data_IF_604891673033
#
_entry.id   IF_604891673033
#
_cell.length_a   1.000
_cell.length_b   1.000
_cell.length_c   1.000
_cell.angle_alpha   90.00
_cell.angle_beta   90.00
_cell.angle_gamma   90.00
#
_symmetry.space_group_name_H-M   'P 1'
#
loop_
_entity.id
_entity.type
_entity.pdbx_description
1 polymer ?
#
# COMPACT_ATOMS: atom_id res chain seq x y z
N UNK A 1 1.93 -23.94 3.92
CA UNK A 1 2.32 -24.58 3.08
C UNK A 1 3.29 -24.68 2.23
N UNK A 2 4.65 -24.85 1.90
CA UNK A 2 5.57 -24.77 0.83
C UNK A 2 4.98 -25.49 -0.57
N UNK A 3 4.96 -24.41 -1.31
CA UNK A 3 4.86 -24.68 -2.99
C UNK A 3 5.70 -24.57 -3.82
N UNK A 4 5.95 -24.42 -5.18
CA UNK A 4 6.27 -24.11 -6.28
C UNK A 4 5.59 -23.79 -7.31
N UNK A 5 5.83 -22.43 -7.99
CA UNK A 5 4.98 -22.15 -9.01
C UNK A 5 5.22 -22.37 -9.81
N UNK A 6 4.19 -23.15 -10.67
CA UNK A 6 4.37 -24.00 -11.95
C UNK A 6 3.70 -23.55 -12.91
N UNK A 7 4.20 -23.73 -14.38
CA UNK A 7 3.40 -24.02 -15.64
C UNK A 7 4.15 -25.01 -16.62
N UNK A 8 3.26 -25.06 -18.21
CA UNK A 8 3.94 -25.51 -18.52
C UNK A 8 5.76 -25.64 -19.24
N UNK A 9 6.59 -26.19 -19.30
CA UNK A 9 7.81 -25.90 -19.28
C UNK A 9 7.93 -25.43 -20.46
N UNK A 10 9.08 -24.29 -20.51
CA UNK A 10 9.88 -23.51 -21.69
C UNK A 10 9.94 -24.51 -23.12
N UNK A 11 10.33 -25.71 -22.69
CA UNK A 11 10.84 -26.40 -24.10
C UNK A 11 9.23 -26.98 -24.50
N UNK A 12 8.25 -27.16 -23.62
CA UNK A 12 6.76 -27.64 -24.21
C UNK A 12 6.19 -26.66 -24.91
N UNK A 13 6.15 -25.61 -25.08
CA UNK A 13 5.58 -24.58 -25.50
C UNK A 13 5.69 -24.19 -26.76
N UNK A 14 4.68 -23.96 -27.54
CA UNK A 14 4.67 -23.54 -29.05
C UNK A 14 4.95 -21.88 -28.98
N UNK A 15 5.56 -21.70 -30.61
CA UNK A 15 6.39 -20.45 -30.53
C UNK A 15 5.04 -19.03 -30.55
N UNK A 16 3.85 -19.63 -30.81
CA UNK A 16 2.77 -18.71 -29.80
C UNK A 16 2.76 -18.56 -28.42
N UNK A 17 2.47 -19.49 -27.90
CA UNK A 17 2.77 -19.72 -26.13
C UNK A 17 3.64 -18.96 -25.80
N UNK A 18 5.00 -18.96 -26.41
CA UNK A 18 6.37 -18.23 -25.62
C UNK A 18 5.97 -17.06 -26.02
N UNK A 19 5.28 -16.61 -26.71
CA UNK A 19 5.23 -15.05 -27.08
C UNK A 19 3.84 -14.07 -26.07
N UNK A 20 2.85 -14.91 -25.70
CA UNK A 20 2.03 -14.58 -24.88
C UNK A 20 2.65 -14.54 -23.35
N UNK A 21 2.24 -13.02 -22.60
CA UNK A 21 2.23 -13.49 -21.39
C UNK A 21 1.54 -14.58 -20.55
N UNK A 22 1.71 -15.03 -19.62
CA UNK A 22 1.28 -16.26 -18.55
C UNK A 22 -0.25 -15.95 -17.85
N UNK A 23 -1.12 -16.38 -17.91
CA UNK A 23 -2.23 -15.78 -17.51
C UNK A 23 -2.46 -16.82 -16.37
N UNK A 24 -2.81 -16.15 -14.87
CA UNK A 24 -3.13 -16.94 -13.88
C UNK A 24 -3.22 -18.45 -13.67
N UNK A 25 -4.55 -18.00 -14.78
CA UNK A 25 -5.55 -19.15 -15.05
C UNK A 25 -4.93 -20.71 -15.45
N UNK A 26 -3.02 -20.32 -16.24
CA UNK A 26 -2.29 -21.49 -17.13
C UNK A 26 -1.17 -22.08 -15.91
N UNK A 27 -1.65 -21.11 -14.76
CA UNK A 27 -0.47 -21.35 -13.47
C UNK A 27 -0.81 -22.90 -12.35
N UNK A 28 0.13 -23.64 -11.92
CA UNK A 28 -0.69 -24.03 -10.93
C UNK A 28 0.93 -24.17 -9.48
N UNK A 29 0.23 -24.18 -8.54
CA UNK A 29 1.16 -24.79 -6.76
C UNK A 29 1.45 -26.18 -7.25
N UNK A 30 2.59 -26.69 -7.01
CA UNK A 30 2.70 -27.78 -7.28
C UNK A 30 3.75 -27.59 -5.44
N UNK A 31 2.53 -28.98 -4.67
CA UNK A 31 2.86 -28.57 -3.10
C UNK A 31 3.21 -30.04 -2.72
N UNK A 32 3.86 -31.19 -3.78
CA UNK A 32 4.61 -32.02 -3.81
C UNK A 32 3.15 -33.75 -3.25
N UNK A 33 1.87 -33.04 -3.31
CA UNK A 33 0.81 -34.15 -3.46
C UNK A 33 0.94 -35.31 -4.65
N UNK A 34 0.63 -36.12 -4.44
CA UNK A 34 0.33 -37.49 -4.89
C UNK A 34 -0.89 -37.74 -6.11
N UNK A 35 -1.89 -37.02 -4.87
CA UNK A 35 -3.44 -37.14 -5.28
C UNK A 35 -4.30 -35.92 -4.35
N UNK A 36 -5.42 -36.17 -4.78
CA UNK A 36 -6.37 -34.96 -4.31
C UNK A 36 -6.47 -34.84 -3.10
N UNK A 37 -6.64 -35.97 -2.43
CA UNK A 37 -6.83 -36.13 -0.77
C UNK A 37 -6.10 -35.30 -0.30
N UNK A 38 -4.49 -36.19 -0.67
CA UNK A 38 -3.10 -35.58 0.41
C UNK A 38 -3.13 -33.91 0.05
N UNK A 39 -3.83 -33.62 -0.78
CA UNK A 39 -3.44 -31.64 -0.94
C UNK A 39 -5.00 -31.63 -0.07
N UNK A 40 -5.97 -31.90 -0.30
CA UNK A 40 -7.11 -31.23 0.87
C UNK A 40 -6.66 -31.37 1.83
N UNK A 41 -5.92 -32.54 2.41
CA UNK A 41 -5.62 -32.58 4.04
C UNK A 41 -4.60 -31.32 4.39
N UNK A 42 -3.91 -30.32 3.32
CA UNK A 42 -2.78 -29.59 3.47
C UNK A 42 -3.44 -27.57 3.12
N UNK A 43 -4.58 -27.75 2.26
CA UNK A 43 -4.85 -26.72 1.49
C UNK A 43 -6.60 -26.44 1.25
N UNK A 44 -6.95 -25.70 1.05
CA UNK A 44 -8.03 -25.22 0.97
C UNK A 44 -8.63 -24.70 -0.26
N UNK A 45 -9.84 -24.40 -1.12
CA UNK A 45 -10.18 -23.50 -2.32
C UNK A 45 -10.38 -22.69 -1.46
N UNK A 46 -9.64 -21.14 -1.56
CA UNK A 46 -9.89 -19.84 -1.47
C UNK A 46 -8.92 -19.46 -0.55
N UNK A 47 -7.56 -20.55 0.17
CA UNK A 47 -6.80 -20.51 0.70
C UNK A 47 -5.48 -19.42 0.48
N UNK A 48 -4.73 -18.25 0.30
CA UNK A 48 -3.92 -17.10 0.17
C UNK A 48 -2.68 -17.74 0.25
N UNK A 49 -2.40 -17.37 -0.77
CA UNK A 49 -0.96 -17.66 -1.65
C UNK A 49 -0.19 -16.57 -1.47
N UNK A 50 1.34 -17.14 -0.51
CA UNK A 50 1.89 -15.43 -0.50
C UNK A 50 3.81 -15.82 -1.11
N UNK A 51 4.79 -14.79 -1.15
CA UNK A 51 5.48 -15.13 -1.64
C UNK A 51 6.60 -15.49 -0.60
N UNK A 52 6.99 -16.75 -0.69
CA UNK A 52 8.54 -17.01 0.05
C UNK A 52 9.05 -16.25 0.13
N UNK A 53 9.44 -14.81 0.63
CA UNK A 53 10.45 -13.99 0.26
C UNK A 53 10.76 -13.02 1.48
N UNK A 54 12.13 -12.90 2.10
CA UNK A 54 11.89 -12.11 3.22
C UNK A 54 12.42 -10.42 2.91
N UNK A 55 12.75 -9.75 4.06
CA UNK A 55 13.36 -8.41 3.27
C UNK A 55 14.81 -8.61 3.28
N UNK A 56 15.00 -7.81 2.17
CA UNK A 56 16.53 -7.82 1.40
C UNK A 56 17.02 -5.84 1.80
N UNK A 57 18.12 -6.06 2.25
CA UNK A 57 18.82 -4.68 2.34
C UNK A 57 19.10 -4.41 0.85
N UNK A 58 19.33 -3.40 0.25
CA UNK A 58 20.16 -2.69 -1.21
C UNK A 58 21.17 -1.96 -1.38
N UNK A 59 21.52 -1.36 -1.92
CA UNK A 59 22.84 -0.32 -1.34
C UNK A 59 21.74 0.98 -1.56
N UNK A 60 22.82 1.97 -0.66
CA UNK A 60 22.28 3.18 -0.54
C UNK A 60 21.07 3.23 0.58
N UNK A 61 21.12 2.64 1.38
CA UNK A 61 19.94 2.14 2.56
C UNK A 61 18.54 1.49 2.07
N UNK A 62 18.29 1.54 0.96
CA UNK A 62 17.46 0.79 0.03
C UNK A 62 17.17 -0.85 0.80
N UNK A 63 15.74 -0.88 0.94
CA UNK A 63 15.09 -2.18 0.98
C UNK A 63 14.27 -2.69 0.09
N UNK A 64 14.05 -3.85 -0.38
CA UNK A 64 13.23 -4.89 -0.76
C UNK A 64 11.71 -5.96 -0.07
N UNK A 65 11.00 -5.87 -0.22
CA UNK A 65 10.59 -7.23 0.47
C UNK A 65 9.23 -7.12 -0.14
N UNK A 66 8.37 -8.98 -0.25
CA UNK A 66 6.77 -8.68 -0.46
C UNK A 66 6.03 -7.67 0.39
N UNK A 67 5.39 -6.93 -0.19
CA UNK A 67 3.83 -6.23 0.53
C UNK A 67 4.58 -5.48 0.87
N UNK A 68 5.41 -4.33 0.58
CA UNK A 68 5.94 -3.28 0.77
C UNK A 68 4.87 -2.01 0.98
N UNK A 69 3.82 -2.20 -0.62
CA UNK A 69 2.57 -2.26 -0.03
C UNK A 69 1.87 -2.40 0.78
N UNK A 70 0.66 -2.75 1.65
CA UNK A 70 1.00 -1.02 2.50
C UNK A 70 1.54 -1.65 3.95
N UNK A 71 2.14 -2.43 4.15
CA UNK A 71 3.45 -2.87 5.49
C UNK A 71 4.39 -1.75 5.94
N UNK A 72 4.70 -0.86 5.10
CA UNK A 72 5.49 0.44 5.80
C UNK A 72 4.90 1.21 5.87
N UNK A 73 3.75 1.53 5.41
CA UNK A 73 2.35 2.10 6.49
C UNK A 73 1.68 1.94 7.33
N UNK A 74 1.60 0.53 7.74
CA UNK A 74 1.29 -0.10 8.69
C UNK A 74 2.23 0.35 9.98
N UNK A 75 3.50 0.16 9.92
CA UNK A 75 4.24 0.21 10.35
C UNK A 75 4.28 2.10 10.72
N UNK A 76 4.16 2.96 9.81
CA UNK A 76 4.16 4.58 10.50
C UNK A 76 3.38 4.88 11.43
N UNK A 77 1.95 4.42 10.94
CA UNK A 77 0.71 4.77 11.62
C UNK A 77 1.10 4.32 13.18
N UNK A 78 1.37 2.89 13.08
CA UNK A 78 2.06 2.24 14.70
C UNK A 78 2.96 3.12 15.27
N UNK A 79 3.87 3.75 14.41
CA UNK A 79 5.00 4.56 15.04
C UNK A 79 4.59 5.51 15.77
N UNK A 80 3.67 6.50 14.53
CA UNK A 80 3.01 7.47 15.43
C UNK A 80 2.49 7.60 16.19
N UNK A 81 1.35 6.90 16.90
CA UNK A 81 0.75 6.18 17.74
C UNK A 81 1.91 6.20 18.99
N UNK A 82 2.81 5.84 18.87
CA UNK A 82 3.71 5.36 20.02
C UNK A 82 4.72 6.88 20.28
N UNK A 83 4.92 7.63 19.29
CA UNK A 83 5.42 8.65 19.42
C UNK A 83 4.17 9.43 20.06
N UNK A 84 2.51 9.78 19.41
CA UNK A 84 1.88 10.67 20.07
C UNK A 84 1.57 10.30 21.38
N UNK A 85 1.89 9.53 22.12
CA UNK A 85 1.24 8.78 23.58
C UNK A 85 1.30 10.19 24.73
N UNK A 86 2.60 10.77 24.75
CA UNK A 86 2.77 11.35 25.52
C UNK A 86 2.80 13.27 25.04
N UNK A 87 2.23 13.09 23.88
CA UNK A 87 2.08 14.67 23.37
C UNK A 87 0.86 14.86 23.57
N UNK A 88 -0.30 14.34 23.40
CA UNK A 88 -1.31 14.58 23.10
C UNK A 88 -2.22 13.77 23.86
N UNK A 89 -2.17 14.39 25.53
CA UNK A 89 -3.08 13.50 26.20
C UNK A 89 -4.86 14.01 25.93
N UNK A 90 -5.29 15.40 25.53
CA UNK A 90 -6.71 15.54 25.86
C UNK A 90 -7.17 15.11 24.08
N UNK A 91 -6.57 14.14 23.43
CA UNK A 91 -7.51 13.46 22.06
C UNK A 91 -6.93 11.82 22.16
N UNK A 92 -8.01 11.88 21.43
CA UNK A 92 -7.97 10.36 20.95
C UNK A 92 -6.97 10.13 19.90
N UNK A 93 -6.05 9.18 20.00
CA UNK A 93 -5.12 8.89 18.54
C UNK A 93 -5.40 7.55 18.48
N UNK A 94 -5.92 7.02 17.02
CA UNK A 94 -6.25 5.72 16.77
C UNK A 94 -5.16 5.65 15.62
N UNK A 95 -4.38 4.25 15.85
CA UNK A 95 -3.88 3.54 14.65
C UNK A 95 -3.95 2.68 13.86
N UNK A 96 -5.09 2.86 12.61
CA UNK A 96 -5.88 1.51 12.40
C UNK A 96 -4.90 0.66 10.99
N UNK A 97 -4.98 -0.29 10.97
CA UNK A 97 -4.61 -1.60 10.15
C UNK A 97 -5.74 -1.69 9.37
N UNK A 98 -5.80 -1.07 8.27
CA UNK A 98 -7.31 -1.22 7.62
C UNK A 98 -7.50 -2.92 6.69
N UNK A 99 -8.22 -3.39 6.29
CA UNK A 99 -8.10 -5.22 6.09
C UNK A 99 -8.55 -4.62 4.80
N UNK A 100 -8.06 -5.09 3.69
CA UNK A 100 -8.94 -5.41 2.21
C UNK A 100 -8.66 -4.11 1.20
N UNK A 101 -8.17 -3.11 1.65
CA UNK A 101 -8.01 -1.73 0.72
C UNK A 101 -7.75 -2.46 -0.67
N UNK A 102 -7.45 -3.54 -1.20
CA UNK A 102 -6.94 -3.84 -2.37
C UNK A 102 -8.16 -4.14 -3.09
N UNK A 103 -8.97 -4.52 -2.27
CA UNK A 103 -10.57 -4.95 -3.17
C UNK A 103 -12.08 -4.05 -2.34
N UNK A 104 -11.33 -3.03 -2.38
CA UNK A 104 -12.37 -1.66 -2.35
C UNK A 104 -12.56 -0.84 -0.84
N UNK A 105 -11.39 -0.99 -0.42
CA UNK A 105 -11.50 0.48 0.71
C UNK A 105 -12.13 -0.51 2.38
N UNK A 106 -12.29 -1.39 2.38
CA UNK A 106 -13.11 -1.88 3.15
C UNK A 106 -13.21 -1.43 4.42
N UNK A 107 -12.21 -2.19 4.92
CA UNK A 107 -11.17 -1.67 6.55
C UNK A 107 -11.30 -0.79 6.64
N UNK A 108 -10.85 0.14 5.73
CA UNK A 108 -11.46 1.62 6.20
C UNK A 108 -12.54 2.66 6.57
N UNK A 109 -13.83 1.92 5.24
CA UNK A 109 -14.97 2.02 5.22
C UNK A 109 -15.67 1.96 6.90
N UNK A 110 -15.28 0.61 7.69
CA UNK A 110 -16.12 0.13 8.84
C UNK A 110 -15.18 0.92 9.80
N UNK A 111 -14.08 1.26 9.84
CA UNK A 111 -12.90 1.08 11.19
C UNK A 111 -13.15 2.54 11.34
N UNK A 112 -13.14 3.94 10.35
CA UNK A 112 -13.97 5.02 10.41
C UNK A 112 -14.70 5.35 10.94
N UNK A 113 -16.23 4.47 10.49
CA UNK A 113 -17.60 4.61 11.06
C UNK A 113 -17.63 4.17 12.21
N UNK A 114 -16.89 2.90 12.89
CA UNK A 114 -16.80 2.69 14.14
C UNK A 114 -16.22 3.72 15.40
N UNK A 115 -14.88 4.30 14.98
CA UNK A 115 -14.23 5.59 15.25
C UNK A 115 -14.86 6.96 15.65
N UNK A 116 -15.33 6.99 14.22
CA UNK A 116 -16.52 8.12 14.07
C UNK A 116 -14.96 9.57 14.21
N UNK A 117 -13.87 9.82 13.80
CA UNK A 117 -12.65 10.46 13.86
C UNK A 117 -13.51 12.08 13.51
N UNK A 118 -12.92 12.99 14.20
CA UNK A 118 -12.93 14.45 13.83
C UNK A 118 -12.06 14.75 12.44
N UNK A 119 -10.89 14.21 12.26
CA UNK A 119 -10.14 14.05 11.34
C UNK A 119 -9.22 12.46 11.27
N UNK A 120 -8.74 12.78 9.79
CA UNK A 120 -7.53 11.54 9.45
C UNK A 120 -6.66 11.21 8.61
N UNK A 121 -5.63 10.94 9.07
CA UNK A 121 -4.53 10.45 7.80
C UNK A 121 -4.65 9.53 7.26
N UNK A 122 -4.82 9.50 5.83
CA UNK A 122 -4.79 7.70 5.35
C UNK A 122 -2.87 7.78 5.30
N UNK A 123 -2.50 7.13 5.46
CA UNK A 123 -0.98 6.64 5.06
C UNK A 123 -0.83 5.22 3.88
N UNK A 124 -0.07 5.52 2.69
CA UNK A 124 -0.54 4.55 1.93
C UNK A 124 1.01 4.54 0.67
N UNK A 125 1.74 4.14 -0.51
CA UNK A 125 2.45 4.10 -0.90
C UNK A 125 1.80 4.96 -2.15
N UNK A 126 3.15 5.37 -2.78
CA UNK A 126 3.26 5.92 -4.23
C UNK A 126 3.85 5.43 -5.08
N UNK A 127 3.57 5.46 -6.13
CA UNK A 127 5.41 4.98 -7.18
C UNK A 127 6.27 6.19 -7.31
N UNK A 128 7.21 5.65 -7.32
CA UNK A 128 8.55 6.62 -7.55
C UNK A 128 8.87 6.90 -9.09
N UNK A 129 9.53 8.34 -9.55
CA UNK A 129 8.79 8.18 -11.15
C UNK A 129 10.26 8.33 -11.68
N UNK A 130 11.44 7.69 -10.75
CA UNK A 130 12.73 8.20 -11.01
C UNK A 130 13.58 6.81 -10.82
N UNK A 131 12.38 5.88 -12.02
CA UNK A 131 13.12 4.65 -12.55
C UNK A 131 13.11 4.57 -14.04
N UNK A 132 13.13 4.21 -14.56
CA UNK A 132 13.49 3.93 -16.06
C UNK A 132 12.33 4.07 -16.80
N UNK A 133 11.52 4.24 -17.91
CA UNK A 133 10.43 4.35 -18.62
C UNK A 133 9.34 4.76 -17.99
N UNK A 134 9.01 5.74 -17.50
CA UNK A 134 8.38 6.41 -16.48
C UNK A 134 8.39 8.05 -17.10
N UNK A 135 7.41 8.29 -17.43
CA UNK A 135 6.93 9.81 -17.92
C UNK A 135 6.59 10.83 -17.06
N UNK A 136 7.84 11.55 -16.70
CA UNK A 136 7.22 12.39 -15.49
C UNK A 136 6.14 13.23 -15.59
N UNK A 137 5.85 13.73 -17.44
CA UNK A 137 4.71 14.93 -17.39
C UNK A 137 3.64 14.19 -17.03
N UNK A 138 3.33 13.32 -17.25
CA UNK A 138 1.76 12.36 -17.08
C UNK A 138 1.96 12.32 -15.16
N UNK A 139 3.01 11.64 -14.93
CA UNK A 139 2.94 11.26 -13.42
C UNK A 139 3.43 11.38 -12.25
N UNK A 140 4.10 13.07 -12.40
CA UNK A 140 5.04 13.70 -11.64
C UNK A 140 6.50 13.47 -11.57
N UNK A 141 7.10 14.40 -10.28
CA UNK A 141 8.45 13.95 -10.13
C UNK A 141 8.68 13.19 -8.51
N UNK A 142 8.32 12.33 -8.64
CA UNK A 142 8.60 11.51 -7.28
C UNK A 142 9.86 10.81 -7.32
N UNK A 143 10.85 11.29 -6.32
CA UNK A 143 12.12 10.29 -6.16
C UNK A 143 11.69 9.51 -3.96
N UNK A 144 12.47 8.49 -4.85
CA UNK A 144 12.63 7.65 -3.76
C UNK A 144 14.05 8.14 -2.77
N UNK A 145 13.31 7.74 -1.57
CA UNK A 145 14.53 8.75 -0.48
C UNK A 145 14.18 10.04 -0.20
N UNK A 146 13.48 10.58 -0.80
CA UNK A 146 13.70 12.47 -1.06
C UNK A 146 12.61 12.88 0.14
N UNK A 147 12.03 12.29 1.08
CA UNK A 147 10.77 11.98 1.89
C UNK A 147 9.26 11.44 1.15
N UNK A 148 8.55 12.00 2.27
CA UNK A 148 7.12 10.92 1.82
C UNK A 148 6.42 12.16 0.92
N UNK A 149 5.70 11.75 0.21
CA UNK A 149 4.31 12.82 -0.60
C UNK A 149 3.55 13.63 -0.11
N UNK A 150 2.96 14.13 0.25
CA UNK A 150 1.75 14.80 0.93
C UNK A 150 0.88 15.50 -0.35
N UNK A 151 -0.25 14.49 -0.43
CA UNK A 151 -1.37 14.67 -1.31
C UNK A 151 -2.44 16.04 -1.39
N UNK A 152 -2.35 16.84 -2.47
CA UNK A 152 -3.87 17.65 -2.41
C UNK A 152 -4.67 16.93 -3.65
N UNK A 153 -5.92 17.27 -3.84
CA UNK A 153 -7.27 17.02 -4.10
C UNK A 153 -8.28 17.13 -3.43
N UNK A 154 -8.95 16.55 -4.64
CA UNK A 154 -10.87 16.44 -3.69
C UNK A 154 -10.78 15.38 -2.60
N UNK A 155 -10.25 14.22 -2.43
CA UNK A 155 -9.43 13.57 -1.24
C UNK A 155 -9.14 13.98 -0.08
N UNK A 156 -8.48 15.35 -0.34
CA UNK A 156 -7.81 15.73 1.27
C UNK A 156 -8.46 17.13 1.02
N UNK A 157 -8.71 17.01 2.66
CA UNK A 157 -8.87 18.46 3.19
C UNK A 157 -7.86 19.58 3.27
N UNK A 158 -7.95 20.67 2.87
CA UNK A 158 -7.00 21.58 2.36
C UNK A 158 -6.88 22.31 4.03
N UNK A 159 -7.33 22.23 4.76
CA UNK A 159 -6.84 22.07 6.61
C UNK A 159 -6.01 21.49 6.68
N UNK A 160 -5.88 20.25 6.28
CA UNK A 160 -5.25 18.90 7.53
C UNK A 160 -3.95 18.86 6.05
N UNK A 161 -3.85 19.21 4.98
CA UNK A 161 -2.90 19.71 4.17
C UNK A 161 -1.78 20.43 4.99
N UNK A 162 -2.40 21.13 4.98
CA UNK A 162 -1.64 23.10 5.21
C UNK A 162 -0.68 22.54 6.75
N UNK A 163 -1.77 21.86 7.17
CA UNK A 163 -1.10 21.83 8.61
C UNK A 163 -0.25 20.99 8.78
N UNK A 164 -0.17 19.84 7.70
CA UNK A 164 0.76 18.36 7.59
C UNK A 164 1.76 19.34 6.61
N UNK A 165 1.88 20.34 5.96
CA UNK A 165 3.47 20.86 5.45
C UNK A 165 3.63 22.31 6.38
N UNK A 166 2.82 22.60 7.55
CA UNK A 166 3.25 23.58 8.54
C UNK A 166 4.11 22.80 9.43
N UNK A 167 3.88 21.62 9.88
CA UNK A 167 4.72 20.58 10.59
C UNK A 167 6.00 20.23 10.27
N UNK A 168 5.61 20.13 8.85
CA UNK A 168 6.72 19.53 7.80
C UNK A 168 8.13 20.86 7.54
N UNK A 169 7.68 21.85 7.42
CA UNK A 169 8.64 23.18 7.65
C UNK A 169 8.79 23.48 8.94
N UNK A 170 8.24 23.14 9.90
CA UNK A 170 8.54 23.51 11.49
C UNK A 170 9.78 22.35 11.43
N UNK A 171 9.50 21.35 11.41
CA UNK A 171 10.40 20.32 12.16
C UNK A 171 11.52 20.22 10.63
N UNK A 172 12.02 20.96 10.14
CA UNK A 172 12.75 20.69 8.93
C UNK A 172 12.74 19.33 7.78
N UNK A 173 11.47 18.66 8.11
CA UNK A 173 11.25 17.36 7.46
C UNK A 173 11.32 17.26 5.74
N UNK A 174 11.99 16.79 5.16
CA UNK A 174 11.74 16.95 3.56
C UNK A 174 10.50 15.88 2.93
N UNK A 175 9.76 16.51 1.99
CA UNK A 175 8.23 16.02 1.87
C UNK A 175 8.44 16.31 0.28
N UNK A 176 7.47 15.77 -0.43
CA UNK A 176 6.99 16.05 -2.07
C UNK A 176 5.27 16.94 -1.82
N UNK A 177 5.31 17.21 -2.77
CA UNK A 177 3.96 17.20 -2.89
C UNK A 177 3.63 16.88 -4.31
N UNK A 178 2.26 16.12 -4.01
CA UNK A 178 1.90 15.84 -5.55
C UNK A 178 0.06 15.84 -5.43
N UNK A 179 -0.69 16.01 -6.77
CA UNK A 179 -2.05 16.50 -6.83
C UNK A 179 -2.50 15.07 -7.61
N UNK A 180 -3.82 15.07 -7.06
CA UNK A 180 -4.80 14.05 -8.12
C UNK A 180 -6.04 14.91 -8.35
N UNK A 181 -6.30 15.47 -9.27
CA UNK A 181 -7.45 15.46 -9.51
C UNK A 181 -9.08 14.69 -9.49
N UNK A 182 -9.09 13.72 -9.21
CA UNK A 182 -10.34 12.86 -8.77
C UNK A 182 -9.64 12.21 -7.95
N UNK A 183 -10.94 11.34 -7.74
CA UNK A 183 -11.01 10.60 -6.79
C UNK A 183 -10.08 9.46 -6.54
N UNK A 184 -9.09 9.21 -5.13
CA UNK A 184 -7.85 8.12 -5.18
C UNK A 184 -8.13 6.85 -4.90
N UNK A 185 -7.76 5.83 -5.23
CA UNK A 185 -7.88 4.18 -4.99
C UNK A 185 -7.30 4.42 -3.76
N UNK A 186 -7.24 4.83 -2.64
CA UNK A 186 -6.64 4.73 -1.15
C UNK A 186 -7.92 5.10 -0.88
N UNK A 187 -7.14 4.93 0.92
CA UNK A 187 -8.49 4.51 2.27
C UNK A 187 -8.40 5.90 2.14
N UNK A 188 -7.95 7.30 2.15
CA UNK A 188 -8.54 8.31 1.86
C UNK A 188 -10.27 8.77 1.34
N UNK A 189 -9.95 8.19 0.16
CA UNK A 189 -11.16 8.17 -0.50
C UNK A 189 -12.28 7.60 0.37
N UNK A 190 -12.70 6.87 1.03
CA UNK A 190 -13.85 6.05 1.71
C UNK A 190 -14.15 6.80 2.90
N UNK A 191 -12.68 7.36 3.68
CA UNK A 191 -12.64 7.56 4.98
C UNK A 191 -13.55 9.31 4.69
N UNK A 192 -13.20 10.27 4.03
CA UNK A 192 -13.88 11.77 3.74
C UNK A 192 -15.13 11.62 3.67
N UNK A 193 -15.89 10.62 3.26
CA UNK A 193 -16.94 10.52 2.86
C UNK A 193 -17.52 9.79 4.35
N UNK A 194 -17.12 9.32 5.04
CA UNK A 194 -17.65 8.28 6.20
C UNK A 194 -18.70 9.35 7.09
N UNK A 195 -19.86 8.80 7.61
CA UNK A 195 -20.92 9.33 8.39
C UNK A 195 -20.70 10.97 8.00
N UNK A 196 -21.06 12.07 8.42
CA UNK A 196 -21.40 13.90 7.81
C UNK A 196 -19.89 13.82 7.22
N UNK A 197 -18.58 13.30 7.40
CA UNK A 197 -17.67 13.69 6.66
C UNK A 197 -16.64 13.88 7.57
N UNK A 198 -15.57 13.78 7.09
CA UNK A 198 -13.97 13.47 7.89
C UNK A 198 -13.34 13.90 7.45
N UNK A 199 -12.50 15.02 7.91
CA UNK A 199 -11.61 15.75 7.60
C UNK A 199 -10.26 15.08 7.29
N UNK A 200 -9.75 14.72 5.82
CA UNK A 200 -8.93 13.37 5.53
C UNK A 200 -7.95 14.42 4.99
N UNK A 201 -6.58 13.56 5.49
CA UNK A 201 -5.13 13.67 4.44
C UNK A 201 -4.85 12.70 4.08
N UNK A 202 -3.84 12.59 3.12
CA UNK A 202 -3.02 11.31 2.22
C UNK A 202 -1.56 11.88 2.53
N UNK A 203 -1.12 11.00 3.10
CA UNK A 203 0.46 10.74 3.31
C UNK A 203 1.33 9.66 2.49
N UNK A 204 1.85 9.55 1.94
CA UNK A 204 2.26 8.68 1.00
C UNK A 204 3.64 8.11 1.16
N UNK A 205 4.39 7.07 0.85
CA UNK A 205 5.63 6.52 0.94
C UNK A 205 6.27 6.45 -0.33
N UNK A 206 7.38 6.79 -1.29
CA UNK A 206 7.46 6.46 -2.36
C UNK A 206 8.27 5.26 -2.54
N UNK A 207 7.59 4.32 -2.98
CA UNK A 207 8.11 3.13 -3.59
C UNK A 207 8.55 2.72 -5.07
N UNK A 208 9.02 1.91 -5.10
CA UNK A 208 8.82 1.23 -7.01
C UNK A 208 8.83 -0.17 -7.49
N UNK A 209 7.95 -0.08 -8.03
CA UNK A 209 7.40 -1.62 -8.79
C UNK A 209 6.63 -2.96 -7.66
#
# INVERSE_FOLDING_TARGET
>A
VHAVISRKPIHLLTDVERKQVVKLTDMWLDIGANNKEDAEALVEVGDPVTLSLGMQEMLNGLANAPCMDNRTGVWVVIEALRRAKDRYPTCGVFAVSTVQEEIGLRGARTSAFGIAPTAAIAVDVTHATDCPSIDKKQQGDIKLGAGPTVYRGPNCNPLVVQKLRDVAAQDQIPYQLAAIGRGASNDANVIQLNRSGVATGLVTIPNRY
#
